data_IF_268199345020
#
_entry.id   IF_268199345020
#
_cell.length_a   1.000
_cell.length_b   1.000
_cell.length_c   1.000
_cell.angle_alpha   90.00
_cell.angle_beta   90.00
_cell.angle_gamma   90.00
#
_symmetry.space_group_name_H-M   'P 1'
#
loop_
_entity.id
_entity.type
_entity.pdbx_description
1 polymer ?
#
# COMPACT_ATOMS: atom_id res chain seq x y z
N UNK A 1 10.12 2.26 1.54
CA UNK A 1 9.29 2.73 1.64
C UNK A 1 9.53 1.74 3.54
N UNK A 2 10.45 0.84 3.70
CA UNK A 2 10.75 0.53 5.35
C UNK A 2 10.50 1.82 6.56
N UNK A 3 11.67 2.99 5.33
CA UNK A 3 11.89 3.81 6.81
C UNK A 3 10.99 4.71 7.11
N UNK A 4 9.57 4.88 5.91
CA UNK A 4 8.20 5.27 6.24
C UNK A 4 7.85 4.93 7.44
N UNK A 5 7.65 4.19 7.96
CA UNK A 5 7.16 3.23 9.00
C UNK A 5 8.13 3.83 10.32
N UNK A 6 7.53 3.91 11.26
CA UNK A 6 7.49 4.18 12.91
C UNK A 6 8.60 2.91 13.50
N UNK A 7 9.28 2.73 13.72
CA UNK A 7 10.32 1.29 13.94
C UNK A 7 9.43 1.03 15.18
N UNK A 8 8.52 1.85 16.51
CA UNK A 8 7.98 1.76 17.45
C UNK A 8 6.31 1.28 17.08
N UNK A 9 6.41 1.65 16.33
CA UNK A 9 4.44 0.72 15.61
C UNK A 9 4.26 -0.22 15.13
N UNK A 10 5.63 -0.23 14.33
CA UNK A 10 5.67 -1.95 13.29
C UNK A 10 5.72 -3.01 13.83
N UNK A 11 5.62 -3.39 14.92
CA UNK A 11 5.68 -4.08 15.51
C UNK A 11 4.14 -4.50 16.16
N UNK A 12 3.35 -3.18 16.31
CA UNK A 12 2.19 -3.33 17.10
C UNK A 12 0.99 -3.26 16.20
N UNK A 13 1.14 -2.42 15.01
CA UNK A 13 0.33 -1.92 14.79
C UNK A 13 0.39 -1.68 12.91
N UNK A 14 -0.82 -1.90 12.55
CA UNK A 14 -1.03 -2.66 10.63
C UNK A 14 -1.26 -1.69 10.28
N UNK A 15 -0.25 -0.63 9.04
CA UNK A 15 -0.77 0.28 8.26
C UNK A 15 -0.61 0.32 7.04
N UNK A 16 -1.44 0.94 6.21
CA UNK A 16 -1.15 0.86 5.00
C UNK A 16 -0.83 2.29 4.45
N UNK A 17 0.28 2.20 3.58
CA UNK A 17 0.71 3.41 2.85
C UNK A 17 0.81 3.16 1.46
N UNK A 18 0.78 4.82 0.80
CA UNK A 18 0.60 4.41 -0.28
C UNK A 18 2.06 5.44 -1.18
N UNK A 19 3.11 5.12 -2.03
CA UNK A 19 3.96 6.02 -2.75
C UNK A 19 3.26 6.35 -4.72
N UNK A 20 3.08 7.83 -4.49
CA UNK A 20 2.75 8.17 -5.62
C UNK A 20 3.83 8.25 -6.86
N UNK A 21 3.86 8.01 -7.90
CA UNK A 21 4.63 8.08 -8.89
C UNK A 21 4.27 8.81 -9.91
N UNK A 22 5.28 9.61 -10.51
CA UNK A 22 5.03 10.09 -12.28
C UNK A 22 5.17 9.22 -13.27
N UNK A 23 5.27 9.85 -14.68
CA UNK A 23 5.54 8.37 -15.31
C UNK A 23 6.84 8.68 -15.76
N UNK A 24 7.72 9.04 -14.83
CA UNK A 24 9.46 8.24 -14.72
C UNK A 24 9.71 7.63 -13.47
N UNK A 25 8.39 7.50 -12.96
CA UNK A 25 8.81 6.46 -11.61
C UNK A 25 9.43 7.69 -10.54
N UNK A 26 9.28 8.80 -10.50
CA UNK A 26 9.78 9.59 -9.56
C UNK A 26 8.91 10.08 -8.46
N UNK A 27 9.17 9.70 -7.36
CA UNK A 27 8.43 9.96 -5.94
C UNK A 27 7.81 11.01 -6.10
N UNK A 28 6.51 11.47 -6.11
CA UNK A 28 5.16 12.72 -5.94
C UNK A 28 5.21 12.67 -4.39
N UNK A 29 5.09 11.90 -3.82
CA UNK A 29 4.63 11.79 -2.33
C UNK A 29 4.74 10.64 -1.84
N UNK A 30 4.15 10.27 -0.83
CA UNK A 30 3.84 9.39 0.23
C UNK A 30 2.62 9.55 1.03
N UNK A 31 1.79 8.85 1.33
CA UNK A 31 0.47 9.01 2.24
C UNK A 31 0.23 7.67 3.04
N UNK A 32 -0.52 8.09 4.57
CA UNK A 32 -0.86 7.24 4.73
C UNK A 32 -2.32 7.11 4.83
N UNK A 33 -2.23 5.76 4.15
CA UNK A 33 -4.24 5.70 3.77
C UNK A 33 -5.03 4.82 5.12
N UNK A 34 -3.98 4.11 6.07
CA UNK A 34 -5.12 3.96 6.91
C UNK A 34 -4.21 3.27 8.26
N UNK A 35 -4.54 3.30 9.64
CA UNK A 35 -3.64 3.19 10.57
C UNK A 35 -4.15 2.20 11.89
N UNK A 36 -4.08 1.05 12.00
CA UNK A 36 -4.70 0.75 13.20
C UNK A 36 -5.46 -0.50 13.20
N UNK A 37 -6.23 -0.88 13.63
CA UNK A 37 -7.57 -2.24 13.63
C UNK A 37 -6.84 -3.18 13.91
N UNK A 38 -7.28 -4.40 14.86
CA UNK A 38 -7.22 -5.83 15.18
C UNK A 38 -7.31 -6.47 14.06
N UNK A 39 -8.50 -6.81 13.24
CA UNK A 39 -9.39 -7.20 12.37
C UNK A 39 -8.88 -6.98 10.56
N UNK A 40 -7.90 -6.39 10.92
CA UNK A 40 -7.75 -6.24 9.51
C UNK A 40 -8.16 -4.21 9.16
N UNK A 41 -7.43 -4.14 8.10
CA UNK A 41 -7.38 -2.31 8.01
C UNK A 41 -9.02 -2.11 6.86
N UNK A 42 -9.35 -1.11 7.18
CA UNK A 42 -10.73 -0.84 5.82
C UNK A 42 -10.10 -0.01 5.29
N UNK A 43 -9.71 -0.28 3.81
CA UNK A 43 -9.27 0.39 3.19
C UNK A 43 -10.26 1.27 2.13
N UNK A 44 -10.69 2.52 1.96
CA UNK A 44 -11.15 3.11 1.01
C UNK A 44 -10.69 3.26 -0.44
N UNK A 45 -11.05 2.25 -1.11
CA UNK A 45 -10.44 2.92 -2.54
C UNK A 45 -11.10 4.33 -3.32
N UNK A 46 -11.99 4.83 -2.42
CA UNK A 46 -12.58 6.23 -3.30
C UNK A 46 -10.87 7.07 -2.85
N UNK A 47 -10.85 6.78 -1.60
CA UNK A 47 -9.74 7.74 -0.82
C UNK A 47 -8.02 7.76 -1.82
N UNK A 48 -7.90 6.44 -2.07
CA UNK A 48 -6.69 5.92 -2.51
C UNK A 48 -6.68 6.52 -4.00
N UNK A 49 -8.29 6.46 -4.38
CA UNK A 49 -8.35 7.37 -5.93
C UNK A 49 -8.32 8.86 -5.64
N UNK A 50 -8.69 9.62 -5.14
CA UNK A 50 -8.29 11.00 -4.56
C UNK A 50 -7.35 11.39 -4.72
N UNK A 51 -6.42 11.10 -3.96
CA UNK A 51 -4.82 10.93 -3.94
C UNK A 51 -4.24 10.91 -5.14
N UNK A 52 -4.29 9.53 -5.94
CA UNK A 52 -4.00 9.67 -7.62
C UNK A 52 -3.89 10.17 -7.91
N UNK A 53 -5.83 10.89 -8.39
CA UNK A 53 -5.88 11.90 -9.10
C UNK A 53 -5.47 13.27 -8.76
N UNK A 54 -5.22 13.51 -7.63
CA UNK A 54 -5.04 15.23 -7.13
C UNK A 54 -4.14 15.30 -7.81
N UNK A 55 -2.48 14.18 -7.07
CA UNK A 55 -1.46 14.37 -7.59
C UNK A 55 -1.21 13.91 -9.07
N UNK A 56 -2.02 13.84 -9.94
CA UNK A 56 -1.83 13.57 -11.31
C UNK A 56 -1.26 12.03 -10.96
N UNK A 57 -0.65 11.09 -10.93
CA UNK A 57 0.51 10.18 -10.69
C UNK A 57 -0.34 9.47 -11.72
N UNK A 58 0.79 8.57 -12.25
CA UNK A 58 0.39 7.92 -13.40
C UNK A 58 0.31 6.18 -13.04
N UNK A 59 1.76 6.31 -11.68
CA UNK A 59 1.58 4.81 -10.99
C UNK A 59 1.28 5.09 -9.19
N UNK A 60 1.50 3.91 -8.90
CA UNK A 60 1.37 3.98 -7.42
C UNK A 60 2.01 2.62 -6.51
N UNK A 61 2.93 2.61 -5.92
CA UNK A 61 3.01 1.31 -4.88
C UNK A 61 2.16 1.46 -3.82
N UNK A 62 1.90 0.02 -3.35
CA UNK A 62 0.99 0.19 -1.63
C UNK A 62 1.99 -1.07 -1.05
N UNK A 63 1.87 -0.51 -0.17
CA UNK A 63 2.53 -1.25 1.08
C UNK A 63 2.00 -1.36 2.68
N UNK A 64 1.95 -2.48 2.92
CA UNK A 64 1.24 -2.72 4.46
C UNK A 64 2.48 -3.61 5.50
N UNK A 65 2.31 -3.24 6.78
CA UNK A 65 3.17 -4.07 7.24
C UNK A 65 2.45 -5.32 8.01
N UNK A 66 3.09 -6.34 8.36
CA UNK A 66 2.35 -7.42 8.91
C UNK A 66 3.09 -7.59 10.24
N UNK A 67 2.78 -7.01 11.67
CA UNK A 67 3.54 -6.94 12.79
C UNK A 67 3.70 -7.75 12.91
N UNK A 68 3.16 -9.48 13.07
CA UNK A 68 3.61 -10.16 13.16
C UNK A 68 4.95 -11.28 12.49
N UNK A 69 5.61 -10.57 11.50
CA UNK A 69 6.50 -10.65 10.94
C UNK A 69 6.28 -11.95 9.42
N UNK A 70 4.68 -12.34 9.46
CA UNK A 70 4.44 -13.00 8.47
C UNK A 70 4.56 -12.25 7.07
N UNK A 71 5.59 -13.11 6.02
CA UNK A 71 5.17 -12.81 4.62
C UNK A 71 3.91 -13.06 3.75
N UNK A 72 3.09 -14.02 4.11
CA UNK A 72 2.24 -14.55 3.54
C UNK A 72 0.97 -13.59 3.60
N UNK A 73 0.29 -13.14 2.36
CA UNK A 73 -0.85 -11.92 2.07
C UNK A 73 -1.67 -12.87 2.72
N UNK A 74 -3.29 -12.08 3.60
CA UNK A 74 -4.49 -13.04 3.77
C UNK A 74 -5.27 -12.75 2.50
N UNK A 75 -6.53 -13.49 2.53
CA UNK A 75 -7.25 -13.42 1.71
C UNK A 75 -7.81 -12.31 1.88
N UNK A 76 -8.14 -11.24 2.48
CA UNK A 76 -8.71 -9.64 2.67
C UNK A 76 -7.31 -9.21 1.65
N UNK A 77 -6.50 -9.27 2.15
CA UNK A 77 -5.18 -8.64 1.07
C UNK A 77 -5.22 -8.53 -0.09
N UNK A 78 -5.24 -10.26 -0.45
CA UNK A 78 -5.31 -10.57 -1.84
C UNK A 78 -6.64 -10.28 -2.62
N UNK A 79 -8.18 -9.74 -2.00
CA UNK A 79 -9.34 -9.48 -2.56
C UNK A 79 -9.04 -7.89 -2.51
N UNK A 80 -8.56 -6.90 -1.62
CA UNK A 80 -8.52 -5.51 -2.09
C UNK A 80 -7.67 -5.13 -2.64
N UNK A 81 -6.66 -6.45 -3.11
CA UNK A 81 -5.70 -5.48 -4.06
C UNK A 81 -5.87 -5.70 -5.47
N UNK A 82 -6.61 -6.89 -5.55
CA UNK A 82 -7.30 -7.11 -7.00
C UNK A 82 -8.41 -6.03 -6.99
N UNK A 83 -8.94 -5.63 -6.49
CA UNK A 83 -9.90 -4.49 -6.79
C UNK A 83 -9.39 -2.99 -6.84
N UNK A 84 -8.42 -2.78 -6.09
CA UNK A 84 -7.68 -1.44 -6.42
C UNK A 84 -6.51 -1.63 -7.51
N UNK A 85 -6.46 -2.74 -8.26
CA UNK A 85 -5.58 -3.20 -9.59
C UNK A 85 -6.82 -2.83 -10.89
N UNK A 86 -7.86 -3.02 -10.69
CA UNK A 86 -8.80 -2.66 -11.41
C UNK A 86 -9.61 -1.37 -11.58
N UNK A 87 -10.24 -1.44 -10.27
CA UNK A 87 -10.15 0.21 -10.42
C UNK A 87 -8.97 1.57 -11.01
N UNK A 88 -7.44 1.25 -10.48
CA UNK A 88 -6.78 1.67 -11.59
C UNK A 88 -6.72 1.75 -13.11
N UNK A 89 -6.35 0.51 -13.26
CA UNK A 89 -7.02 0.17 -14.71
C UNK A 89 -7.60 1.16 -15.50
N UNK A 90 -9.03 1.35 -14.91
CA UNK A 90 -10.22 1.78 -15.71
C UNK A 90 -9.64 3.15 -15.65
N UNK A 91 -9.16 3.83 -14.44
CA UNK A 91 -8.55 5.18 -14.41
C UNK A 91 -7.49 5.73 -15.44
N UNK A 92 -6.68 4.48 -15.73
CA UNK A 92 -5.35 4.55 -16.47
C UNK A 92 -4.40 5.18 -15.66
N UNK A 93 -4.11 4.62 -14.43
CA UNK A 93 -3.10 4.68 -13.05
C UNK A 93 -2.54 3.01 -13.02
N UNK A 94 -1.78 3.29 -13.35
CA UNK A 94 -0.81 1.61 -13.16
C UNK A 94 -0.91 1.66 -11.16
N UNK A 95 -1.10 0.24 -11.12
CA UNK A 95 -0.58 -0.23 -9.70
C UNK A 95 0.22 -1.05 -9.64
N UNK A 96 1.59 -0.57 -9.66
CA UNK A 96 3.23 -1.00 -9.83
C UNK A 96 3.28 -2.54 -8.77
N UNK A 97 3.04 -2.24 -7.68
CA UNK A 97 3.24 -3.41 -6.58
C UNK A 97 2.19 -3.28 -5.82
N UNK A 98 2.43 -4.15 -4.79
CA UNK A 98 1.76 -4.32 -3.27
C UNK A 98 2.64 -4.85 -2.60
N UNK A 99 3.14 -4.21 -1.24
CA UNK A 99 4.39 -4.91 -1.09
C UNK A 99 4.10 -5.27 0.70
N UNK A 100 4.25 -6.28 1.21
CA UNK A 100 4.21 -6.56 2.81
C UNK A 100 5.74 -6.45 3.45
N UNK A 101 5.47 -5.89 4.37
CA UNK A 101 6.49 -5.38 5.16
C UNK A 101 6.60 -5.79 6.45
N UNK A 102 7.85 -6.39 7.04
CA UNK A 102 7.81 -6.97 8.42
C UNK A 102 8.56 -5.99 8.80
N UNK A 103 8.57 -6.02 10.58
CA UNK A 103 9.26 -5.43 11.54
C UNK A 103 11.41 -5.96 10.98
N UNK A 104 11.23 -6.36 10.34
CA UNK A 104 12.53 -7.34 10.59
C UNK A 104 13.13 -7.00 9.28
N UNK A 105 12.72 -5.97 8.60
CA UNK A 105 12.68 -5.09 7.11
C UNK A 105 12.96 -6.48 6.33
N UNK A 106 12.03 -7.55 6.14
CA UNK A 106 11.57 -8.17 5.00
C UNK A 106 10.74 -7.69 4.21
N UNK A 107 10.49 -8.12 2.67
CA UNK A 107 9.48 -7.92 2.26
C UNK A 107 8.98 -8.74 1.38
N UNK A 108 7.93 -8.97 0.93
CA UNK A 108 7.06 -9.67 -0.44
C UNK A 108 6.54 -8.80 -1.19
N UNK A 109 6.74 -8.79 -2.74
CA UNK A 109 5.98 -8.50 -3.36
C UNK A 109 4.69 -9.09 -3.79
N UNK A 110 3.44 -8.68 -3.53
CA UNK A 110 1.99 -9.13 -3.91
C UNK A 110 1.66 -9.70 -5.57
N UNK A 111 2.18 -8.52 -6.26
CA UNK A 111 2.23 -8.88 -7.70
C UNK A 111 3.00 -9.45 -8.39
N UNK A 112 3.92 -9.95 -7.81
CA UNK A 112 5.44 -11.04 -8.80
C UNK A 112 4.90 -12.30 -8.33
#
# INVERSE_FOLDING_TARGET
FWDAWDKEVIEHIEEMKMLLLDRSNRVLGIVSLSKGGTTGTVIDIKLIMQYALKANAHGIILAHNHPSGNLNPSEADSKITDRIEKTCKTLEIHLLDHLIITPENEYRSMLE
#
